data_IF_300341129388
#
_entry.id   IF_300341129388
#
_cell.length_a   1.000
_cell.length_b   1.000
_cell.length_c   1.000
_cell.angle_alpha   90.00
_cell.angle_beta   90.00
_cell.angle_gamma   90.00
#
_symmetry.space_group_name_H-M   'P 1'
#
loop_
_entity.id
_entity.type
_entity.pdbx_description
1 polymer ?
#
# COMPACT_ATOMS: atom_id res chain seq x y z
N UNK A 1 -5.09 6.45 -18.83
CA UNK A 1 -3.52 6.61 -18.31
C UNK A 1 -3.83 5.60 -17.19
N UNK A 2 -2.96 5.02 -16.69
CA UNK A 2 -2.91 4.11 -15.66
C UNK A 2 -2.30 4.24 -14.55
N UNK A 3 -2.59 4.28 -12.98
CA UNK A 3 -2.07 4.98 -11.92
C UNK A 3 -1.18 3.86 -11.57
N UNK A 4 0.49 4.17 -11.43
CA UNK A 4 1.47 3.13 -10.80
C UNK A 4 1.60 3.30 -9.25
N UNK A 5 1.23 2.05 -8.76
CA UNK A 5 0.93 2.11 -7.54
C UNK A 5 2.25 1.31 -6.45
N UNK A 6 2.71 2.01 -5.62
CA UNK A 6 4.02 1.68 -4.88
C UNK A 6 4.16 1.73 -3.89
N UNK A 7 5.17 0.96 -2.57
CA UNK A 7 5.53 1.34 -1.67
C UNK A 7 7.02 2.29 -1.37
N UNK A 8 7.24 2.02 -0.38
CA UNK A 8 8.55 2.44 -0.30
C UNK A 8 9.79 1.20 -0.83
N UNK A 9 11.27 1.29 -1.38
CA UNK A 9 12.18 0.64 -1.16
C UNK A 9 12.67 -0.56 -0.45
N UNK A 10 13.32 -1.86 -0.58
CA UNK A 10 13.20 -2.57 -0.09
C UNK A 10 12.12 -2.77 0.71
N UNK A 11 10.66 -3.32 0.12
CA UNK A 11 9.57 -3.88 0.28
C UNK A 11 9.52 -4.74 1.50
N UNK A 12 8.57 -4.37 1.95
CA UNK A 12 8.24 -5.38 3.47
C UNK A 12 6.93 -5.71 3.19
N UNK A 13 6.35 -6.16 3.86
CA UNK A 13 4.91 -7.29 4.00
C UNK A 13 3.71 -5.87 3.28
N UNK A 14 3.98 -4.71 4.55
CA UNK A 14 2.59 -3.84 3.94
C UNK A 14 3.12 -2.69 2.61
N UNK A 15 4.36 -2.35 2.72
CA UNK A 15 4.89 -1.48 1.53
C UNK A 15 4.49 -3.24 -0.18
N UNK A 16 4.62 -4.20 0.07
CA UNK A 16 4.32 -4.98 -1.07
C UNK A 16 2.82 -4.92 -1.11
N UNK A 17 2.08 -5.40 -0.36
CA UNK A 17 0.64 -5.98 0.17
C UNK A 17 -0.03 -4.78 -0.51
N UNK A 18 -0.06 -3.37 0.26
CA UNK A 18 -1.08 -2.24 0.13
C UNK A 18 -0.93 -1.43 -1.38
N UNK A 19 0.10 -1.95 -2.67
CA UNK A 19 -0.25 -1.63 -3.71
C UNK A 19 -1.00 -2.48 -4.38
N UNK A 20 -0.71 -3.74 -3.88
CA UNK A 20 -1.94 -4.52 -4.14
C UNK A 20 -3.45 -4.54 -4.12
N UNK A 21 -3.69 -4.46 -2.90
CA UNK A 21 -5.04 -4.41 -2.32
C UNK A 21 -5.32 -2.69 -2.87
N UNK A 22 -4.51 -1.32 -3.25
CA UNK A 22 -5.39 -0.36 -3.59
C UNK A 22 -5.30 -0.92 -5.43
N UNK A 23 -4.36 -1.42 -5.84
CA UNK A 23 -4.87 -2.06 -7.47
C UNK A 23 -6.00 -2.34 -7.40
N UNK A 24 -6.14 -3.12 -6.56
CA UNK A 24 -7.56 -4.00 -6.83
C UNK A 24 -8.80 -3.05 -6.49
N UNK A 25 -8.67 -2.47 -5.91
CA UNK A 25 -10.17 -1.91 -5.29
C UNK A 25 -9.88 -0.69 -6.19
N UNK A 26 -8.91 0.03 -7.09
CA UNK A 26 -9.44 0.98 -7.73
C UNK A 26 -9.83 0.44 -9.48
N UNK A 27 -9.35 -0.56 -9.78
CA UNK A 27 -9.84 -1.40 -10.81
C UNK A 27 -11.13 -1.97 -10.86
N UNK A 28 -11.48 -2.98 -9.81
CA UNK A 28 -12.51 -4.11 -9.28
C UNK A 28 -14.11 -2.79 -9.14
N UNK A 29 -13.43 -2.15 -8.15
CA UNK A 29 -14.53 -1.06 -7.61
C UNK A 29 -14.66 0.19 -7.56
N UNK A 30 -13.38 0.86 -8.30
CA UNK A 30 -13.66 2.53 -8.74
C UNK A 30 -13.69 2.14 -10.74
N UNK A 31 -13.66 1.51 -11.06
CA UNK A 31 -13.44 1.71 -12.45
C UNK A 31 -12.05 2.44 -13.43
N UNK A 32 -11.04 2.57 -12.15
CA UNK A 32 -9.97 3.50 -12.55
C UNK A 32 -8.59 2.22 -12.63
N UNK A 33 -7.82 2.31 -13.97
CA UNK A 33 -6.92 1.89 -13.93
C UNK A 33 -6.03 1.90 -13.39
N UNK A 34 -5.44 0.96 -12.83
CA UNK A 34 -4.04 1.12 -11.81
C UNK A 34 -3.26 -0.56 -11.73
N UNK A 35 -2.10 -0.14 -11.26
CA UNK A 35 -1.00 -1.38 -11.77
C UNK A 35 -0.05 -1.33 -10.50
N UNK A 36 -0.13 -2.43 -9.71
CA UNK A 36 0.91 -2.40 -8.46
C UNK A 36 2.09 -2.71 -9.10
N UNK A 37 3.01 -1.62 -8.64
CA UNK A 37 4.79 -2.48 -8.65
C UNK A 37 5.28 -1.95 -7.29
N UNK A 38 6.39 -2.43 -7.40
CA UNK A 38 7.17 -2.94 -6.20
C UNK A 38 8.67 -1.52 -6.61
N UNK A 39 9.94 -1.74 -5.59
CA UNK A 39 10.99 -0.56 -5.49
C UNK A 39 11.89 -1.33 -4.89
N UNK A 40 11.72 -2.83 -4.99
CA UNK A 40 12.81 -4.21 -5.09
C UNK A 40 12.53 -5.02 -5.14
N UNK A 41 13.19 -5.81 -4.68
CA UNK A 41 12.88 -7.41 -4.22
C UNK A 41 12.31 -7.12 -2.68
N UNK A 42 10.76 -7.95 -2.54
CA UNK A 42 10.53 -8.40 -1.39
C UNK A 42 11.79 -8.79 -0.56
N UNK A 43 11.11 -8.88 0.98
CA UNK A 43 11.93 -9.63 2.25
C UNK A 43 11.06 -10.97 2.09
N UNK A 44 11.65 -11.81 2.46
CA UNK A 44 11.41 -13.12 2.78
C UNK A 44 9.75 -13.48 3.22
N UNK A 45 9.25 -12.94 4.13
CA UNK A 45 7.85 -12.61 4.61
C UNK A 45 6.22 -12.37 3.30
N UNK A 46 7.31 -11.14 2.79
CA UNK A 46 6.00 -10.65 1.74
C UNK A 46 6.12 -11.75 0.66
N UNK A 47 7.61 -12.27 0.21
CA UNK A 47 7.72 -13.71 -0.94
C UNK A 47 6.65 -14.71 -0.51
N UNK A 48 6.30 -15.05 1.00
CA UNK A 48 5.61 -16.00 1.44
C UNK A 48 4.36 -15.83 1.42
N UNK A 49 3.81 -14.31 2.11
CA UNK A 49 2.68 -13.61 1.91
C UNK A 49 1.73 -13.93 0.61
N UNK A 50 2.88 -13.49 -0.86
CA UNK A 50 2.52 -13.85 -2.39
C UNK A 50 2.35 -15.30 -2.54
N UNK A 51 3.23 -16.07 -1.92
CA UNK A 51 3.04 -17.46 -2.83
C UNK A 51 1.73 -18.31 -1.70
N UNK A 52 1.66 -17.94 -0.43
CA UNK A 52 0.50 -18.51 0.34
C UNK A 52 -1.22 -18.15 -0.43
N UNK A 53 -1.55 -16.58 -1.21
CA UNK A 53 -2.19 -16.17 -1.27
C UNK A 53 -2.86 -16.31 -2.89
N UNK A 54 -1.71 -16.68 -3.97
CA UNK A 54 -1.54 -17.53 -4.98
C UNK A 54 -1.58 -15.83 -5.96
N UNK A 55 -0.91 -14.79 -5.38
CA UNK A 55 -0.41 -13.66 -6.00
C UNK A 55 0.90 -13.48 -6.46
N UNK A 56 0.70 -13.30 -8.05
CA UNK A 56 1.83 -12.71 -8.63
C UNK A 56 2.70 -11.49 -8.22
N UNK A 57 3.93 -11.73 -8.48
CA UNK A 57 4.56 -10.61 -7.61
C UNK A 57 4.38 -9.39 -8.28
N UNK A 58 3.99 -8.04 -8.65
CA UNK A 58 4.42 -7.11 -8.91
C UNK A 58 5.61 -6.87 -9.77
N UNK A 59 5.19 -6.37 -10.78
CA UNK A 59 6.87 -6.00 -11.50
C UNK A 59 7.35 -4.76 -10.51
N UNK A 60 8.97 -5.09 -10.54
CA UNK A 60 10.33 -3.90 -10.01
C UNK A 60 9.96 -2.99 -11.18
N UNK A 61 10.20 -1.91 -9.92
CA UNK A 61 10.36 -0.37 -11.23
C UNK A 61 11.47 0.37 -10.55
N UNK A 62 12.46 0.49 -11.63
CA UNK A 62 13.89 0.97 -11.51
C UNK A 62 13.76 2.99 -11.02
N UNK A 63 12.50 3.14 -11.83
CA UNK A 63 12.28 4.59 -11.82
C UNK A 63 11.18 5.33 -12.61
N UNK A 64 10.42 6.78 -12.13
CA UNK A 64 9.46 7.08 -12.91
C UNK A 64 10.05 8.18 -13.37
N UNK A 65 9.19 8.30 -14.90
CA UNK A 65 9.47 9.47 -15.81
C UNK A 65 8.39 10.83 -15.30
N UNK A 66 8.67 12.12 -15.86
CA UNK A 66 7.99 13.44 -15.65
C UNK A 66 6.30 12.52 -16.41
N UNK A 67 4.98 12.95 -15.85
CA UNK A 67 3.99 12.76 -15.97
C UNK A 67 3.41 11.25 -15.49
N UNK A 68 4.27 10.31 -15.43
CA UNK A 68 3.92 9.04 -14.69
C UNK A 68 3.02 9.55 -13.37
N UNK A 69 1.82 9.02 -13.64
CA UNK A 69 0.59 9.22 -12.64
C UNK A 69 0.81 8.02 -11.90
N UNK A 70 1.00 8.63 -10.60
CA UNK A 70 1.58 7.33 -9.19
C UNK A 70 0.54 8.01 -8.10
N UNK A 71 0.56 6.79 -7.44
CA UNK A 71 0.12 6.54 -6.36
C UNK A 71 0.83 5.76 -5.06
N UNK A 72 1.10 6.91 -3.72
CA UNK A 72 2.40 5.96 -3.08
C UNK A 72 1.52 5.72 -1.72
N UNK A 73 2.19 4.35 -1.30
CA UNK A 73 1.64 3.97 -0.21
C UNK A 73 2.18 3.79 0.85
N UNK A 74 1.92 3.70 2.39
CA UNK A 74 2.95 2.86 3.16
C UNK A 74 4.60 3.86 3.42
N UNK A 75 4.88 5.03 2.55
CA UNK A 75 5.87 5.74 2.84
C UNK A 75 5.56 7.44 2.44
N UNK A 76 6.08 8.39 2.62
CA UNK A 76 5.92 9.88 2.29
C UNK A 76 7.77 10.39 2.33
N UNK A 77 8.50 9.26 2.71
CA UNK A 77 9.86 9.33 2.76
C UNK A 77 10.03 9.41 1.25
N UNK A 78 10.92 10.50 0.86
CA UNK A 78 11.51 11.09 -0.43
C UNK A 78 12.83 9.47 -1.06
N UNK A 79 13.43 10.19 0.28
CA UNK A 79 14.71 8.70 0.08
C UNK A 79 14.36 7.42 0.16
N UNK A 80 13.25 6.80 0.22
CA UNK A 80 12.36 5.59 0.13
C UNK A 80 11.56 5.77 -1.29
N UNK A 81 11.36 6.77 -2.03
CA UNK A 81 10.62 6.76 -3.25
C UNK A 81 11.69 6.30 -4.62
N UNK A 82 11.19 6.09 -6.02
CA UNK A 82 11.84 5.82 -6.80
C UNK A 82 12.43 7.51 -7.84
N UNK A 83 13.70 7.54 -8.48
CA UNK A 83 13.70 8.30 -8.88
C UNK A 83 12.76 8.67 -9.77
N UNK A 84 12.83 10.32 -9.51
CA UNK A 84 12.10 11.04 -10.46
C UNK A 84 10.61 11.86 -9.46
N UNK A 85 10.22 11.06 -8.67
CA UNK A 85 9.18 10.75 -8.12
C UNK A 85 8.50 12.57 -8.04
N UNK A 86 9.40 13.31 -8.05
CA UNK A 86 9.11 15.09 -7.63
C UNK A 86 8.54 15.51 -8.91
N UNK A 87 8.85 14.82 -10.10
CA UNK A 87 8.77 14.93 -11.36
C UNK A 87 7.81 14.52 -11.83
N UNK A 88 7.08 13.79 -11.19
CA UNK A 88 5.80 12.40 -11.39
C UNK A 88 4.93 13.21 -11.26
N UNK A 89 3.85 12.65 -11.90
CA UNK A 89 2.21 13.03 -11.14
C UNK A 89 1.65 12.09 -10.49
N UNK A 90 2.41 12.56 -9.02
CA UNK A 90 1.79 12.13 -7.96
C UNK A 90 0.01 12.49 -7.35
N UNK A 91 -0.22 11.42 -7.66
CA UNK A 91 -1.81 12.26 -7.40
C UNK A 91 -2.46 11.80 -5.66
N UNK A 92 -2.11 10.58 -5.39
CA UNK A 92 -2.35 10.10 -3.44
C UNK A 92 -1.62 9.57 -3.15
N UNK A 93 -1.14 9.74 -1.75
CA UNK A 93 -0.38 9.37 -0.60
C UNK A 93 -1.50 8.81 0.65
N UNK A 94 -1.02 7.60 0.76
CA UNK A 94 -1.72 6.68 2.12
C UNK A 94 -0.98 5.82 2.98
N UNK A 95 -0.92 6.57 3.95
CA UNK A 95 -0.03 6.48 5.02
C UNK A 95 0.42 6.24 6.24
N UNK A 96 0.74 5.25 7.11
CA UNK A 96 0.94 5.52 8.69
C UNK A 96 2.01 6.25 9.38
N UNK A 97 3.09 6.40 8.68
CA UNK A 97 4.23 6.64 9.33
C UNK A 97 3.87 8.55 9.48
N UNK A 98 5.44 8.80 10.29
CA UNK A 98 5.40 10.41 10.51
C UNK A 98 5.75 11.24 8.96
N UNK A 99 4.97 12.24 9.33
CA UNK A 99 5.08 12.97 7.73
C UNK A 99 7.20 13.69 7.60
N UNK A 100 7.66 13.59 6.59
CA UNK A 100 8.64 13.86 6.13
C UNK A 100 8.38 15.07 4.93
N UNK A 101 9.60 15.73 5.09
CA UNK A 101 9.63 16.89 4.14
C UNK A 101 10.60 16.27 2.81
N UNK A 102 10.00 17.04 2.03
CA UNK A 102 11.02 16.89 0.30
C UNK A 102 10.07 16.16 -0.86
N UNK A 103 8.85 15.57 -0.24
CA UNK A 103 7.78 15.29 -1.53
C UNK A 103 7.45 16.75 -2.41
N UNK A 104 7.42 16.78 -3.34
CA UNK A 104 6.83 18.02 -4.09
C UNK A 104 5.88 17.57 -5.24
N UNK A 105 4.76 17.94 -5.41
CA UNK A 105 3.68 17.54 -6.41
C UNK A 105 3.15 18.97 -7.33
N UNK A 106 3.24 18.68 -8.45
CA UNK A 106 2.70 19.50 -9.44
C UNK A 106 1.33 19.61 -9.41
N UNK A 107 0.27 18.92 -9.01
CA UNK A 107 -0.86 19.65 -8.80
C UNK A 107 -1.29 19.61 -6.96
N UNK A 108 -2.73 19.76 -6.77
CA UNK A 108 -3.09 19.46 -5.34
C UNK A 108 -3.35 18.11 -5.79
N UNK A 109 -3.11 17.40 -4.88
CA UNK A 109 -2.82 15.44 -3.99
C UNK A 109 -3.82 15.29 -3.42
N UNK A 110 -4.49 14.08 -3.09
CA UNK A 110 -4.75 13.70 -2.03
C UNK A 110 -4.09 13.32 -1.03
N UNK A 111 -4.45 13.27 0.17
CA UNK A 111 -3.42 12.74 1.24
C UNK A 111 -3.90 12.34 2.84
N UNK A 112 -3.66 10.94 2.43
CA UNK A 112 -4.09 10.64 3.99
C UNK A 112 -3.42 10.13 4.54
N UNK A 113 -2.84 10.38 6.12
CA UNK A 113 -2.06 9.56 7.02
C UNK A 113 -2.83 9.68 8.42
N UNK A 114 -2.85 8.29 8.73
CA UNK A 114 -3.56 8.05 9.71
C UNK A 114 -2.48 7.36 10.77
N UNK A 115 -2.63 7.84 12.28
CA UNK A 115 -1.46 6.95 12.96
C UNK A 115 -2.46 5.52 13.62
N UNK A 116 -2.06 4.88 12.73
CA UNK A 116 -2.54 3.69 12.36
C UNK A 116 -1.83 2.39 12.74
N UNK A 117 -1.45 1.12 12.89
CA UNK A 117 -0.78 0.36 12.75
C UNK A 117 -0.18 0.03 11.69
N UNK A 118 -0.45 0.13 10.59
CA UNK A 118 -0.41 -0.31 9.25
C UNK A 118 -1.45 0.44 8.50
N UNK A 119 -0.82 0.72 6.99
CA UNK A 119 -1.74 1.43 6.28
C UNK A 119 -2.70 0.55 5.45
N UNK A 120 -2.54 -0.51 4.97
CA UNK A 120 -3.55 -1.84 5.01
C UNK A 120 -4.89 -1.25 5.54
N UNK A 121 -4.65 -1.24 7.22
CA UNK A 121 -6.16 -0.37 8.16
C UNK A 121 -6.44 0.78 7.70
N UNK A 122 -5.90 1.63 6.89
CA UNK A 122 -6.23 3.08 6.35
C UNK A 122 -7.45 2.52 5.25
N UNK A 123 -6.43 1.82 4.29
CA UNK A 123 -7.64 1.60 3.18
C UNK A 123 -8.36 0.72 3.31
N UNK A 124 -8.64 -0.13 3.77
CA UNK A 124 -10.03 -0.95 4.38
C UNK A 124 -10.63 0.09 4.75
N UNK A 125 -10.47 1.08 5.30
CA UNK A 125 -11.63 1.99 5.68
C UNK A 125 -12.15 3.17 4.91
N UNK A 126 -10.95 3.91 3.57
CA UNK A 126 -10.91 4.62 2.63
C UNK A 126 -11.90 3.60 1.75
N UNK A 127 -11.90 2.17 1.53
CA UNK A 127 -13.11 1.74 0.55
C UNK A 127 -14.67 1.45 0.78
N UNK A 128 -14.73 1.50 2.13
CA UNK A 128 -16.21 1.58 2.97
C UNK A 128 -16.62 0.29 2.55
N UNK A 129 -18.14 0.08 1.91
CA UNK A 129 -18.79 -0.41 1.71
C UNK A 129 -18.14 -1.52 1.24
N UNK A 130 -16.98 -1.11 -0.31
CA UNK A 130 -16.95 -1.64 -1.33
C UNK A 130 -15.74 -3.07 -0.33
N UNK A 131 -15.26 -2.59 0.62
CA UNK A 131 -14.60 -3.76 1.49
C UNK A 131 -14.82 -5.22 1.30
N UNK A 132 -16.60 -4.99 1.36
CA UNK A 132 -16.91 -6.15 1.69
C UNK A 132 -17.14 -6.88 0.02
N UNK A 133 -16.38 -6.60 -0.74
CA UNK A 133 -16.53 -7.10 -2.48
C UNK A 133 -14.79 -7.79 -2.25
N UNK A 134 -14.28 -7.44 -1.58
CA UNK A 134 -12.67 -7.99 -1.18
C UNK A 134 -12.93 -9.83 -1.62
N UNK A 135 -12.10 -10.16 -2.61
CA UNK A 135 -11.99 -11.65 -2.63
C UNK A 135 -10.84 -11.78 -1.84
N UNK A 136 -11.04 -13.56 -1.57
CA UNK A 136 -10.11 -14.06 -0.61
C UNK A 136 -8.89 -14.02 -0.61
N UNK A 137 -7.85 -13.57 -1.68
CA UNK A 137 -6.72 -13.58 -1.77
C UNK A 137 -5.96 -11.75 -1.17
N UNK A 138 -7.42 -11.00 -1.15
CA UNK A 138 -6.95 -9.21 -1.06
C UNK A 138 -7.52 -9.62 0.16
N UNK A 139 -8.27 -10.09 1.06
CA UNK A 139 -8.58 -10.16 2.35
C UNK A 139 -7.61 -11.21 3.16
N UNK A 140 -6.43 -11.65 2.79
CA UNK A 140 -5.33 -12.18 2.94
C UNK A 140 -3.82 -11.92 3.22
N UNK A 141 -4.02 -10.93 2.00
CA UNK A 141 -2.71 -10.05 2.11
C UNK A 141 -3.39 -8.95 3.25
N UNK A 142 -4.31 -8.01 3.08
CA UNK A 142 -4.47 -7.02 3.76
C UNK A 142 -4.13 -7.81 5.21
N UNK A 143 -4.80 -8.65 5.75
CA UNK A 143 -4.72 -9.33 6.86
C UNK A 143 -3.11 -9.66 7.38
N UNK A 144 -2.26 -10.36 6.51
CA UNK A 144 -0.97 -9.91 6.40
C UNK A 144 -0.17 -9.07 6.62
N UNK A 145 -0.50 -7.81 5.71
CA UNK A 145 -0.03 -6.53 5.97
C UNK A 145 -0.44 -6.45 7.65
N UNK A 146 -1.15 -6.17 8.16
CA UNK A 146 -1.31 -6.26 9.52
C UNK A 146 -0.78 -6.50 10.59
N UNK A 147 -0.85 -8.00 10.35
CA UNK A 147 -0.11 -8.69 11.68
C UNK A 147 1.31 -8.56 11.67
N UNK A 148 1.91 -8.19 9.94
CA UNK A 148 3.69 -8.13 9.85
C UNK A 148 4.04 -6.43 10.52
N UNK A 149 2.96 -5.80 10.61
CA UNK A 149 3.43 -4.14 11.38
C UNK A 149 3.21 -4.43 12.79
N UNK A 150 2.46 -4.90 13.06
CA UNK A 150 1.93 -5.20 14.33
C UNK A 150 2.59 -6.17 15.17
N UNK A 151 3.94 -6.86 14.53
CA UNK A 151 4.54 -8.29 14.95
C UNK A 151 3.52 -8.76 15.70
N UNK A 152 2.61 -9.43 15.03
CA UNK A 152 1.21 -10.06 15.74
C UNK A 152 1.03 -9.68 17.02
N UNK A 153 0.58 -8.03 16.59
CA UNK A 153 -0.35 -7.45 18.12
C UNK A 153 1.24 -7.42 19.15
N UNK A 154 2.31 -7.12 18.96
CA UNK A 154 3.05 -7.33 20.01
C UNK A 154 3.50 -6.03 20.23
N UNK A 155 3.90 -5.04 18.63
CA UNK A 155 4.22 -3.69 18.54
C UNK A 155 3.40 -2.70 19.10
N UNK A 156 4.28 -1.79 19.77
CA UNK A 156 3.51 -0.82 20.41
C UNK A 156 2.73 0.33 19.39
N UNK A 157 3.09 0.22 18.12
CA UNK A 157 2.36 0.43 17.52
C UNK A 157 0.90 0.24 17.33
N UNK A 158 0.62 -0.69 17.72
CA UNK A 158 -0.98 -1.88 17.52
C UNK A 158 -1.43 -0.92 18.35
N UNK A 159 -3.56 -0.34 17.41
CA UNK A 159 -4.41 -0.34 17.69
C UNK A 159 -5.73 -1.25 17.86
N UNK A 160 -6.59 -0.59 18.47
CA UNK A 160 -7.83 -1.60 18.38
C UNK A 160 -8.43 -1.85 17.21
N UNK A 161 -8.18 -0.94 16.36
CA UNK A 161 -8.59 -0.99 14.98
C UNK A 161 -8.03 -1.66 14.19
N UNK A 162 -6.58 -2.17 14.48
CA UNK A 162 -6.12 -2.87 13.65
C UNK A 162 -6.35 -4.35 14.05
N UNK A 163 -6.48 -4.72 15.02
CA UNK A 163 -7.29 -5.99 16.19
C UNK A 163 -8.21 -5.99 15.23
N UNK A 164 -9.26 -5.82 15.32
CA UNK A 164 -10.95 -5.91 15.24
C UNK A 164 -10.77 -6.01 13.80
N UNK A 165 -10.14 -5.27 12.97
CA UNK A 165 -10.21 -5.68 11.22
C UNK A 165 -9.28 -6.69 10.84
N UNK A 166 -8.29 -7.14 11.37
CA UNK A 166 -7.68 -8.35 11.83
C UNK A 166 -8.51 -9.87 12.12
N UNK A 167 -9.13 -9.84 12.81
CA UNK A 167 -10.08 -11.11 13.25
C UNK A 167 -11.54 -10.75 12.49
N UNK A 168 -11.62 -9.75 12.14
CA UNK A 168 -12.63 -9.95 10.75
C UNK A 168 -12.09 -10.46 9.54
N UNK A 169 -11.02 -10.36 9.61
CA UNK A 169 -10.45 -10.77 8.21
C UNK A 169 -10.43 -11.93 7.88
N UNK A 170 -10.07 -12.34 9.17
CA UNK A 170 -9.77 -14.14 9.52
C UNK A 170 -10.87 -15.19 9.67
N UNK A 171 -11.76 -14.28 9.36
CA UNK A 171 -13.34 -15.42 9.28
C UNK A 171 -14.11 -15.65 8.02
#
# INVERSE_FOLDING_TARGET
MTHKIFGHKSPDTDSTGSPIIWAWYLNECRNTRAEARLLGEPNAEALFVLERWNLDKPEILDGVGPRDSCIIVDTNNVAELPEGINDADVIEVIDHHMLQGGLKTRTPITITVRPLACTATIMHDLMGDDASRMPHAIKGVMLSCILSDTLEFRSPTTTDAARELAERLAM
#
